data_IF_214834740487
#
_entry.id   IF_214834740487
#
_cell.length_a   1.000
_cell.length_b   1.000
_cell.length_c   1.000
_cell.angle_alpha   90.00
_cell.angle_beta   90.00
_cell.angle_gamma   90.00
#
_symmetry.space_group_name_H-M   'P 1'
#
loop_
_entity.id
_entity.type
_entity.pdbx_description
1 polymer ?
#
# COMPACT_ATOMS: atom_id res chain seq x y z
N UNK A 1 40.35 -31.62 12.94
CA UNK A 1 39.80 -31.56 14.48
C UNK A 1 39.15 -30.75 15.43
N UNK A 2 37.62 -30.66 15.45
CA UNK A 2 36.72 -31.12 14.76
C UNK A 2 35.58 -29.60 15.24
N UNK A 3 34.11 -30.10 14.52
CA UNK A 3 33.03 -29.40 14.54
C UNK A 3 32.79 -29.15 15.54
N UNK A 4 32.39 -27.64 15.71
CA UNK A 4 31.11 -27.49 17.09
C UNK A 4 29.88 -27.72 16.29
N UNK A 5 28.73 -28.22 16.68
CA UNK A 5 27.61 -28.51 16.46
C UNK A 5 26.54 -26.73 17.10
N UNK A 6 25.85 -26.74 16.10
CA UNK A 6 24.96 -25.38 16.52
C UNK A 6 23.63 -25.91 16.15
N UNK A 7 22.84 -26.49 17.15
CA UNK A 7 21.36 -26.67 16.99
C UNK A 7 20.73 -26.00 15.99
N UNK A 8 19.22 -26.91 15.31
CA UNK A 8 18.45 -26.56 14.44
C UNK A 8 17.17 -26.58 15.51
N UNK A 9 17.01 -24.95 15.84
CA UNK A 9 15.71 -24.68 15.65
C UNK A 9 14.81 -24.37 14.53
N UNK A 10 13.93 -25.49 14.90
CA UNK A 10 12.61 -24.65 14.44
C UNK A 10 11.30 -24.52 14.69
N UNK A 11 11.41 -22.83 14.37
CA UNK A 11 9.80 -22.50 14.98
C UNK A 11 8.73 -22.52 13.69
N UNK A 12 7.63 -23.59 14.21
CA UNK A 12 6.22 -22.73 13.75
C UNK A 12 5.72 -21.86 12.68
N UNK A 13 5.03 -22.59 11.88
CA UNK A 13 3.93 -22.05 10.87
C UNK A 13 2.72 -21.36 12.00
N UNK A 14 2.88 -19.92 11.98
CA UNK A 14 1.00 -19.66 12.16
C UNK A 14 1.22 -19.22 11.31
N UNK A 15 0.34 -17.66 10.82
CA UNK A 15 -0.71 -17.00 9.76
C UNK A 15 0.68 -16.09 9.17
N UNK A 16 1.91 -16.08 9.42
CA UNK A 16 3.18 -15.69 9.70
C UNK A 16 4.05 -16.33 7.93
N UNK A 17 3.19 -17.67 7.75
CA UNK A 17 3.97 -18.19 6.77
C UNK A 17 4.50 -17.49 5.44
N UNK A 18 3.79 -17.07 4.31
CA UNK A 18 3.75 -16.01 3.66
C UNK A 18 4.85 -15.23 3.89
N UNK A 19 4.87 -14.15 4.67
CA UNK A 19 6.20 -13.17 4.71
C UNK A 19 7.34 -14.24 5.02
N UNK A 20 7.04 -15.13 5.68
CA UNK A 20 8.19 -15.90 6.35
C UNK A 20 8.94 -16.65 5.20
N UNK A 21 8.32 -17.29 4.33
CA UNK A 21 9.08 -17.55 2.86
C UNK A 21 9.74 -16.29 2.08
N UNK A 22 9.02 -15.12 1.68
CA UNK A 22 9.79 -13.89 1.17
C UNK A 22 11.09 -14.02 2.28
N UNK A 23 10.78 -13.82 3.42
CA UNK A 23 12.32 -13.51 4.44
C UNK A 23 13.33 -14.50 4.01
N UNK A 24 12.93 -15.77 3.94
CA UNK A 24 13.30 -17.27 3.80
C UNK A 24 14.14 -17.11 2.53
N UNK A 25 13.21 -16.71 1.13
CA UNK A 25 13.40 -16.62 -0.46
C UNK A 25 15.23 -15.17 -0.06
N UNK A 26 14.82 -14.09 0.35
CA UNK A 26 15.61 -12.90 0.96
C UNK A 26 16.83 -13.05 1.73
N UNK A 27 16.93 -14.10 2.45
CA UNK A 27 17.95 -14.58 2.86
C UNK A 27 18.94 -15.65 2.58
N UNK A 28 18.12 -16.81 1.65
CA UNK A 28 18.58 -17.57 0.41
C UNK A 28 19.18 -16.94 -0.27
N UNK A 29 18.71 -15.67 -1.16
CA UNK A 29 19.65 -15.02 -2.17
C UNK A 29 20.52 -13.92 -1.49
N UNK A 30 20.56 -13.54 -0.24
CA UNK A 30 21.38 -12.92 0.58
C UNK A 30 23.06 -13.53 0.79
N UNK A 31 22.48 -14.95 1.06
CA UNK A 31 23.78 -15.83 2.05
C UNK A 31 24.71 -16.94 0.69
N UNK A 32 23.90 -17.30 -0.37
CA UNK A 32 24.40 -17.45 -1.73
C UNK A 32 24.77 -16.54 -2.71
N UNK A 33 24.79 -15.43 -2.89
CA UNK A 33 25.14 -14.21 -3.40
C UNK A 33 26.56 -13.94 -2.96
N UNK A 34 27.82 -13.67 -3.78
CA UNK A 34 29.22 -13.03 -3.42
C UNK A 34 28.75 -11.24 -3.55
N UNK A 35 29.21 -10.71 -2.68
CA UNK A 35 29.25 -9.43 -2.33
C UNK A 35 29.41 -8.47 -3.62
N UNK A 36 28.13 -7.42 -4.38
CA UNK A 36 28.13 -7.41 -5.59
C UNK A 36 27.32 -5.54 -5.22
N UNK A 37 27.68 -5.31 -6.66
CA UNK A 37 26.56 -3.87 -6.38
C UNK A 37 26.32 -3.49 -7.92
N UNK A 38 25.80 -4.70 -8.32
CA UNK A 38 25.56 -4.67 -9.81
C UNK A 38 23.74 -4.33 -9.53
N UNK A 39 22.77 -3.77 -10.60
CA UNK A 39 21.64 -3.68 -10.24
C UNK A 39 21.04 -4.67 -10.01
N UNK A 40 20.89 -6.20 -10.48
CA UNK A 40 20.11 -7.21 -10.02
C UNK A 40 20.31 -7.65 -9.00
N UNK A 41 21.62 -7.01 -8.18
CA UNK A 41 21.19 -7.83 -7.45
C UNK A 41 20.60 -7.24 -5.60
N UNK A 42 20.50 -5.95 -6.09
CA UNK A 42 19.70 -4.87 -5.09
C UNK A 42 18.07 -4.97 -5.79
N UNK A 43 18.03 -5.51 -6.83
CA UNK A 43 16.53 -5.51 -7.57
C UNK A 43 15.87 -6.55 -7.06
N UNK A 44 16.14 -7.67 -7.03
CA UNK A 44 15.54 -9.12 -6.07
C UNK A 44 14.91 -8.80 -4.82
N UNK A 45 15.72 -8.22 -4.20
CA UNK A 45 15.31 -8.07 -2.56
C UNK A 45 14.39 -7.22 -2.32
N UNK A 46 14.37 -5.82 -3.13
CA UNK A 46 13.63 -4.65 -3.24
C UNK A 46 12.39 -5.11 -3.36
N UNK A 47 11.77 -5.97 -4.59
CA UNK A 47 10.72 -6.61 -4.62
C UNK A 47 9.94 -7.18 -4.09
N UNK A 48 10.36 -8.02 -3.10
CA UNK A 48 10.46 -8.88 -2.17
C UNK A 48 9.43 -8.23 -0.80
N UNK A 49 10.58 -7.11 -0.69
CA UNK A 49 10.54 -6.42 0.57
C UNK A 49 9.07 -5.39 0.51
N UNK A 50 9.00 -5.04 -1.11
CA UNK A 50 8.01 -3.76 -1.61
C UNK A 50 6.61 -4.77 -1.67
N UNK A 51 6.74 -6.47 -1.83
CA UNK A 51 5.72 -7.14 -1.71
C UNK A 51 5.02 -7.46 -0.40
N UNK A 52 5.83 -7.33 0.31
CA UNK A 52 5.54 -7.58 2.21
C UNK A 52 5.13 -6.52 2.57
N UNK A 53 5.76 -5.71 2.42
CA UNK A 53 5.45 -3.80 2.62
C UNK A 53 3.63 -3.50 1.94
N UNK A 54 3.33 -4.67 0.78
CA UNK A 54 1.95 -4.36 0.24
C UNK A 54 0.91 -5.14 1.05
N UNK A 55 1.34 -6.09 1.32
CA UNK A 55 0.26 -6.85 2.38
C UNK A 55 0.23 -6.05 3.73
N UNK A 56 1.14 -5.86 4.50
CA UNK A 56 1.21 -4.98 5.77
C UNK A 56 0.33 -4.08 5.61
N UNK A 57 0.32 -3.17 4.45
CA UNK A 57 -0.39 -1.90 3.83
C UNK A 57 -2.06 -2.17 4.01
N UNK A 58 -1.80 -3.72 3.11
CA UNK A 58 -3.52 -3.80 2.70
C UNK A 58 -4.06 -4.64 4.27
N UNK A 59 -3.55 -5.11 5.02
CA UNK A 59 -3.99 -5.17 6.33
C UNK A 59 -4.61 -4.20 6.97
N UNK A 60 -3.42 -2.94 7.29
CA UNK A 60 -3.72 -1.74 8.23
C UNK A 60 -5.08 -1.10 7.41
N UNK A 61 -5.30 -0.95 6.12
CA UNK A 61 -6.69 -0.46 5.28
C UNK A 61 -7.78 -1.31 5.46
N UNK A 62 -7.61 -2.30 5.34
CA UNK A 62 -9.00 -3.53 5.80
C UNK A 62 -8.55 -3.11 7.43
N UNK A 63 -8.64 -2.86 8.27
CA UNK A 63 -8.88 -2.46 9.47
C UNK A 63 -9.06 -0.94 9.59
N UNK A 64 -8.94 -0.52 8.49
CA UNK A 64 -9.34 1.37 8.52
C UNK A 64 -11.05 1.00 8.03
N UNK A 65 -10.99 0.31 6.78
CA UNK A 65 -12.14 0.47 5.98
C UNK A 65 -13.19 -0.51 7.03
N UNK A 66 -12.99 -1.41 7.59
CA UNK A 66 -14.02 -1.85 8.74
C UNK A 66 -14.14 -1.27 10.04
N UNK A 67 -13.27 0.09 10.68
CA UNK A 67 -13.55 0.40 11.46
C UNK A 67 -13.99 1.36 11.16
N UNK A 68 -14.02 2.25 10.08
CA UNK A 68 -15.14 3.46 9.64
C UNK A 68 -16.27 3.35 8.79
N UNK A 69 -16.51 1.78 8.52
CA UNK A 69 -17.73 1.28 7.76
C UNK A 69 -17.64 1.65 6.28
N UNK A 70 -16.21 1.56 5.69
CA UNK A 70 -16.15 2.53 4.53
C UNK A 70 -16.43 1.81 3.35
N UNK A 71 -17.80 1.12 2.80
CA UNK A 71 -17.63 0.47 1.76
C UNK A 71 -17.03 0.55 0.63
N UNK A 72 -16.48 2.05 0.00
CA UNK A 72 -15.68 2.49 -0.93
C UNK A 72 -14.41 1.85 -0.67
N UNK A 73 -14.07 2.40 0.55
CA UNK A 73 -12.12 1.27 0.46
C UNK A 73 -12.31 0.14 0.69
N UNK A 74 -13.63 -0.65 1.16
CA UNK A 74 -13.84 -2.20 0.90
C UNK A 74 -13.75 -2.78 -0.24
N UNK A 75 -14.58 -1.41 -1.35
CA UNK A 75 -14.18 -1.90 -3.17
C UNK A 75 -12.86 -1.77 -3.73
N UNK A 76 -12.25 -0.63 -2.95
CA UNK A 76 -10.71 0.03 -2.99
C UNK A 76 -9.56 -1.59 -2.98
N UNK A 77 -9.97 -2.16 -1.59
CA UNK A 77 -9.21 -2.95 -1.30
C UNK A 77 -8.92 -4.21 -2.19
N UNK A 78 -10.15 -4.85 -2.58
CA UNK A 78 -10.25 -5.89 -3.25
C UNK A 78 -9.70 -5.33 -5.28
N UNK A 79 -9.73 -4.22 -5.48
CA UNK A 79 -8.89 -3.84 -6.77
C UNK A 79 -7.54 -3.76 -6.15
N UNK A 80 -6.94 -3.33 -5.24
CA UNK A 80 -5.51 -3.66 -4.77
C UNK A 80 -5.19 -4.79 -4.31
N UNK A 81 -5.91 -5.90 -4.14
CA UNK A 81 -5.44 -7.02 -3.44
C UNK A 81 -5.22 -8.25 -5.28
N UNK A 82 -6.25 -7.75 -6.29
CA UNK A 82 -5.99 -7.68 -7.60
C UNK A 82 -4.66 -7.34 -8.08
N UNK A 83 -4.53 -5.93 -8.18
CA UNK A 83 -3.01 -5.45 -8.10
C UNK A 83 -1.59 -6.27 -7.49
N UNK A 84 -1.95 -6.65 -6.27
CA UNK A 84 -1.27 -7.29 -5.53
C UNK A 84 -0.83 -8.76 -6.47
N UNK A 85 -2.13 -9.54 -6.97
CA UNK A 85 -1.96 -10.70 -7.37
C UNK A 85 -0.90 -10.69 -8.81
N UNK A 86 -0.89 -9.14 -9.53
CA UNK A 86 -0.44 -9.13 -10.88
C UNK A 86 0.62 -8.77 -10.41
N UNK A 87 0.91 -8.03 -9.84
CA UNK A 87 2.15 -7.59 -9.33
C UNK A 87 3.05 -8.90 -8.85
N UNK A 88 2.91 -9.36 -7.95
CA UNK A 88 3.61 -11.29 -7.69
C UNK A 88 3.24 -11.78 -8.88
N UNK A 89 2.57 -11.92 -10.01
CA UNK A 89 2.50 -12.69 -11.01
C UNK A 89 4.16 -12.09 -12.35
N UNK A 90 3.81 -10.70 -11.96
CA UNK A 90 4.91 -10.12 -12.85
C UNK A 90 6.48 -10.35 -12.48
N UNK A 91 6.61 -10.52 -10.78
CA UNK A 91 7.64 -10.23 -10.14
C UNK A 91 8.33 -11.52 -10.40
N UNK A 92 7.42 -13.06 -10.16
CA UNK A 92 8.04 -13.92 -10.72
C UNK A 92 9.25 -13.68 -12.02
N UNK A 93 8.49 -13.23 -13.11
CA UNK A 93 9.29 -13.23 -14.58
C UNK A 93 10.81 -12.33 -13.92
N UNK A 94 10.40 -11.36 -13.47
CA UNK A 94 11.40 -10.39 -13.29
C UNK A 94 12.56 -10.52 -12.40
N UNK A 95 12.10 -11.90 -11.56
CA UNK A 95 13.48 -11.99 -10.71
C UNK A 95 13.72 -13.66 -11.39
N UNK A 96 13.24 -14.26 -12.05
CA UNK A 96 14.01 -15.06 -13.13
C UNK A 96 14.93 -14.27 -13.78
N UNK A 97 14.61 -13.34 -14.66
CA UNK A 97 15.37 -12.65 -15.61
C UNK A 97 16.89 -12.07 -14.97
N UNK A 98 16.34 -11.59 -13.47
CA UNK A 98 17.66 -11.03 -12.51
C UNK A 98 18.58 -12.22 -12.56
N UNK A 99 17.49 -13.47 -11.93
CA UNK A 99 18.98 -14.90 -11.83
C UNK A 99 19.80 -14.85 -12.90
N UNK A 100 19.14 -15.19 -13.82
CA UNK A 100 19.71 -15.15 -15.49
C UNK A 100 20.80 -14.56 -15.66
N UNK A 101 20.37 -12.97 -15.13
CA UNK A 101 21.71 -12.16 -15.76
C UNK A 101 23.05 -12.57 -14.89
N UNK A 102 22.46 -12.56 -13.45
CA UNK A 102 23.70 -12.94 -12.44
C UNK A 102 24.81 -14.23 -12.77
N UNK A 103 23.80 -15.46 -13.16
CA UNK A 103 24.56 -16.22 -13.32
C UNK A 103 25.18 -16.43 -14.86
N UNK A 104 24.94 -15.55 -15.76
CA UNK A 104 25.90 -15.13 -16.92
C UNK A 104 26.69 -14.55 -16.95
N UNK A 105 26.89 -13.53 -15.37
CA UNK A 105 28.10 -12.74 -14.80
C UNK A 105 28.88 -13.27 -14.10
N UNK A 106 28.85 -14.95 -13.77
CA UNK A 106 29.38 -16.09 -12.78
C UNK A 106 29.52 -15.57 -11.38
N UNK A 107 27.98 -14.72 -11.13
CA UNK A 107 27.65 -13.92 -9.65
C UNK A 107 27.21 -14.83 -8.79
N UNK A 108 26.43 -15.97 -9.26
CA UNK A 108 24.98 -16.95 -8.64
C UNK A 108 25.12 -17.97 -9.22
N UNK A 109 25.04 -18.99 -8.66
CA UNK A 109 24.56 -20.51 -9.50
C UNK A 109 23.67 -20.44 -9.97
N UNK A 110 23.16 -21.10 -10.93
CA UNK A 110 21.65 -21.18 -11.75
C UNK A 110 20.95 -22.24 -10.75
N UNK A 111 21.26 -23.18 -9.94
CA UNK A 111 20.49 -23.76 -8.79
C UNK A 111 19.99 -23.19 -7.56
N UNK A 112 20.04 -21.97 -7.56
CA UNK A 112 19.42 -21.20 -6.49
C UNK A 112 17.93 -20.89 -6.77
N UNK A 113 17.90 -20.35 -8.30
CA UNK A 113 16.72 -20.37 -9.18
C UNK A 113 15.80 -21.84 -9.02
N UNK A 114 16.49 -23.12 -9.06
CA UNK A 114 15.60 -24.36 -9.04
C UNK A 114 15.26 -24.41 -7.92
N UNK A 115 15.93 -24.24 -6.34
CA UNK A 115 15.30 -24.43 -5.39
C UNK A 115 14.44 -23.04 -4.83
N UNK A 116 14.17 -21.91 -5.61
CA UNK A 116 13.52 -20.12 -5.32
C UNK A 116 12.04 -20.55 -5.80
N UNK A 117 12.14 -20.99 -7.41
CA UNK A 117 10.99 -21.10 -8.32
C UNK A 117 9.93 -21.32 -8.02
N UNK A 118 9.69 -22.78 -7.04
CA UNK A 118 8.36 -23.36 -6.75
C UNK A 118 7.94 -22.65 -5.56
N UNK A 119 8.10 -21.69 -4.56
CA UNK A 119 7.97 -21.08 -3.69
C UNK A 119 7.62 -19.31 -4.45
N UNK A 120 8.59 -19.01 -5.42
CA UNK A 120 7.69 -18.10 -5.61
C UNK A 120 6.50 -17.58 -6.61
N UNK A 121 6.68 -19.45 -7.47
CA UNK A 121 5.32 -19.20 -8.31
C UNK A 121 3.79 -19.50 -6.56
N UNK A 122 4.17 -20.16 -5.44
CA UNK A 122 2.78 -20.45 -4.75
C UNK A 122 1.88 -19.38 -4.08
N UNK A 123 3.29 -18.37 -3.80
CA UNK A 123 3.03 -17.30 -3.24
C UNK A 123 1.90 -16.37 -4.23
N UNK A 124 1.50 -15.88 -5.06
CA UNK A 124 0.47 -15.23 -6.11
C UNK A 124 -0.34 -16.69 -6.22
N UNK A 125 -0.74 -17.97 -6.43
CA UNK A 125 -1.51 -18.57 -6.36
C UNK A 125 -2.95 -18.86 -5.04
N UNK A 126 -1.51 -18.55 -3.99
CA UNK A 126 -2.23 -18.28 -2.00
C UNK A 126 -2.93 -16.81 -2.39
N UNK A 127 -2.46 -15.92 -2.57
CA UNK A 127 -2.92 -14.54 -3.13
C UNK A 127 -4.50 -14.73 -3.82
N UNK A 128 -4.44 -15.21 -5.09
CA UNK A 128 -5.20 -15.57 -5.97
C UNK A 128 -6.36 -15.81 -5.12
N UNK A 129 -6.13 -16.96 -4.55
CA UNK A 129 -7.66 -17.59 -3.40
C UNK A 129 -8.04 -16.69 -2.68
N UNK A 130 -7.02 -15.80 -1.82
CA UNK A 130 -7.46 -15.19 -0.65
C UNK A 130 -8.01 -13.73 -1.34
N UNK A 131 -7.72 -13.52 -2.71
CA UNK A 131 -8.67 -12.73 -3.27
C UNK A 131 -10.21 -12.69 -4.10
N UNK A 132 -10.18 -13.91 -4.35
CA UNK A 132 -11.42 -14.70 -4.04
C UNK A 132 -12.39 -14.98 -3.15
N UNK A 133 -11.28 -15.35 -2.16
CA UNK A 133 -12.40 -15.08 -0.41
C UNK A 133 -12.90 -14.15 -0.08
N UNK A 134 -11.60 -12.66 -0.25
CA UNK A 134 -11.72 -11.48 0.06
C UNK A 134 -12.96 -10.88 -0.75
N UNK A 135 -13.04 -11.13 -2.00
CA UNK A 135 -14.19 -10.56 -3.05
C UNK A 135 -15.51 -11.15 -2.62
N UNK A 136 -15.71 -12.36 -2.01
CA UNK A 136 -16.90 -12.98 -1.82
C UNK A 136 -17.22 -12.31 -0.54
N UNK A 137 -16.49 -12.19 0.64
CA UNK A 137 -16.52 -11.56 1.69
C UNK A 137 -17.23 -9.99 1.30
N UNK A 138 -16.42 -9.03 0.56
CA UNK A 138 -16.85 -7.68 0.22
C UNK A 138 -18.43 -7.79 -0.64
N UNK A 139 -18.61 -8.81 -1.32
CA UNK A 139 -19.81 -8.50 -1.75
C UNK A 139 -21.00 -8.88 -0.45
N UNK A 140 -20.54 -9.84 0.32
CA UNK A 140 -21.83 -10.19 1.37
C UNK A 140 -21.76 -8.59 2.20
N UNK A 141 -20.34 -7.70 2.20
CA UNK A 141 -20.34 -6.81 3.26
C UNK A 141 -21.05 -5.59 2.77
N UNK A 142 -21.02 -5.49 1.10
CA UNK A 142 -21.70 -4.61 0.68
C UNK A 142 -23.23 -4.39 0.83
N UNK A 143 -23.67 -5.55 0.74
CA UNK A 143 -25.36 -5.74 0.82
C UNK A 143 -25.54 -5.51 2.35
N UNK A 144 -24.96 -5.39 3.65
CA UNK A 144 -24.72 -5.28 4.97
C UNK A 144 -24.84 -3.76 4.44
N UNK A 145 -24.11 -3.52 4.30
CA UNK A 145 -23.69 -1.94 4.58
C UNK A 145 -24.44 -0.59 3.80
N UNK A 146 -25.13 -1.37 2.43
CA UNK A 146 -26.12 -0.62 1.74
C UNK A 146 -27.23 -0.63 2.42
N UNK A 147 -27.33 -1.77 2.99
CA UNK A 147 -28.63 -2.13 4.06
C UNK A 147 -28.63 -0.87 5.41
N UNK A 148 -27.21 -1.11 6.11
CA UNK A 148 -27.24 0.13 7.13
C UNK A 148 -27.36 1.67 6.99
N UNK A 149 -26.57 1.39 5.55
CA UNK A 149 -26.47 3.01 5.12
C UNK A 149 -27.95 3.99 4.93
N UNK A 150 -28.85 2.85 4.10
CA UNK A 150 -30.33 3.08 4.21
C UNK A 150 -31.35 3.33 5.22
N UNK A 151 -30.62 2.54 6.14
CA UNK A 151 -31.71 2.17 7.64
C UNK A 151 -31.53 3.56 8.88
N UNK A 152 -29.93 4.18 8.35
CA UNK A 152 -29.62 5.05 9.50
C UNK A 152 -29.59 6.32 9.44
N UNK A 153 -29.42 7.08 7.64
CA UNK A 153 -29.63 8.10 6.71
C UNK A 153 -30.94 8.51 6.20
N UNK A 154 -32.13 8.46 6.47
CA UNK A 154 -33.11 9.10 6.11
C UNK A 154 -33.82 9.95 6.26
N UNK A 155 -33.01 10.92 6.90
CA UNK A 155 -33.41 12.41 7.02
C UNK A 155 -32.71 13.73 6.31
N UNK A 156 -31.20 13.47 5.60
CA UNK A 156 -30.94 14.18 4.84
C UNK A 156 -30.16 13.67 3.40
N UNK A 157 -30.49 13.12 2.56
CA UNK A 157 -29.87 12.75 1.47
C UNK A 157 -28.46 13.93 1.01
N UNK A 158 -28.36 15.17 0.90
CA UNK A 158 -27.69 15.69 0.30
C UNK A 158 -26.15 15.97 1.50
N UNK A 159 -26.51 16.26 2.49
CA UNK A 159 -25.51 15.53 3.43
C UNK A 159 -24.89 14.58 3.23
N UNK A 160 -25.36 13.62 3.26
CA UNK A 160 -25.16 11.95 3.29
C UNK A 160 -23.71 12.10 1.84
N UNK A 161 -24.38 12.89 0.63
CA UNK A 161 -23.58 12.92 -0.56
C UNK A 161 -22.48 13.31 -0.44
N UNK A 162 -22.36 14.69 0.06
CA UNK A 162 -21.28 15.26 0.81
C UNK A 162 -20.43 14.30 1.70
N UNK A 163 -20.51 13.82 2.65
CA UNK A 163 -19.62 13.38 3.59
C UNK A 163 -19.54 11.87 2.98
N UNK A 164 -20.21 11.10 2.30
CA UNK A 164 -19.26 10.11 0.77
C UNK A 164 -18.10 10.75 0.02
N UNK A 165 -18.28 11.59 -0.16
CA UNK A 165 -17.59 12.82 -1.27
C UNK A 165 -16.50 11.95 -0.71
N UNK A 166 -16.36 13.21 0.67
CA UNK A 166 -15.32 13.28 1.53
C UNK A 166 -14.19 12.04 1.40
N UNK A 167 -15.55 10.79 2.01
CA UNK A 167 -14.70 9.56 2.34
C UNK A 167 -14.25 8.94 0.99
N UNK A 168 -14.68 9.31 0.33
CA UNK A 168 -13.62 8.64 -1.24
C UNK A 168 -12.76 9.26 -1.47
N UNK A 169 -12.45 11.01 -1.15
CA UNK A 169 -11.48 11.51 -1.13
C UNK A 169 -9.89 10.85 -0.37
N UNK A 170 -10.74 10.78 1.03
CA UNK A 170 -9.91 10.19 2.25
C UNK A 170 -8.82 9.04 2.09
N UNK A 171 -9.97 7.92 1.06
CA UNK A 171 -9.92 6.55 0.87
C UNK A 171 -8.93 6.64 -0.49
N UNK A 172 -8.69 7.90 -1.69
CA UNK A 172 -7.83 8.38 -2.82
C UNK A 172 -6.95 8.08 -2.30
N UNK A 173 -6.69 9.54 -0.67
CA UNK A 173 -5.12 9.36 -0.58
C UNK A 173 -4.15 8.70 0.16
N UNK A 174 -4.99 7.59 0.66
CA UNK A 174 -4.06 6.30 1.06
C UNK A 174 -3.96 5.38 0.19
N UNK A 175 -5.12 5.23 -0.87
CA UNK A 175 -4.68 4.33 -1.88
C UNK A 175 -2.88 4.92 -2.96
N UNK A 176 -3.37 6.49 -3.26
CA UNK A 176 -2.06 7.28 -3.50
C UNK A 176 -1.01 7.02 -3.33
N UNK A 177 -0.65 7.31 -1.57
CA UNK A 177 0.15 6.81 -0.52
C UNK A 177 0.96 5.75 -1.34
N UNK A 178 0.22 4.48 -1.02
CA UNK A 178 0.71 3.25 -1.45
C UNK A 178 1.43 3.24 -2.73
N UNK A 179 0.71 3.55 -3.66
CA UNK A 179 1.02 3.24 -5.30
C UNK A 179 2.38 4.24 -5.60
N UNK A 180 2.41 5.51 -5.06
CA UNK A 180 3.12 6.52 -4.94
C UNK A 180 4.58 5.74 -4.94
N UNK A 181 5.00 5.37 -3.37
CA UNK A 181 5.68 4.78 -2.44
C UNK A 181 6.20 3.68 -3.19
N UNK A 182 5.36 2.64 -3.47
CA UNK A 182 5.72 1.80 -4.18
C UNK A 182 6.42 1.87 -5.75
N UNK A 183 5.80 3.05 -6.53
CA UNK A 183 6.29 3.53 -7.67
C UNK A 183 7.82 4.06 -7.06
N UNK A 184 7.95 4.85 -6.13
CA UNK A 184 9.32 5.66 -6.00
C UNK A 184 11.01 4.63 -5.80
N UNK A 185 10.42 3.47 -4.43
CA UNK A 185 11.01 3.07 -3.62
C UNK A 185 11.70 2.34 -5.11
N UNK A 186 10.76 1.29 -5.89
CA UNK A 186 11.16 0.83 -7.07
C UNK A 186 12.19 1.28 -8.16
N UNK A 187 11.93 2.50 -7.93
CA UNK A 187 12.51 3.50 -9.15
C UNK A 187 13.90 4.30 -8.67
N UNK A 188 13.92 4.25 -6.90
CA UNK A 188 15.26 4.67 -6.34
C UNK A 188 16.22 3.35 -6.36
N UNK A 189 15.99 2.51 -6.25
CA UNK A 189 16.76 1.11 -5.96
C UNK A 189 17.49 0.65 -7.96
N UNK A 190 16.62 1.19 -8.87
CA UNK A 190 16.74 1.19 -9.94
C UNK A 190 17.90 2.59 -10.85
N UNK A 191 17.85 3.40 -10.00
CA UNK A 191 18.49 4.46 -10.47
C UNK A 191 19.84 4.47 -9.92
N UNK A 192 19.44 4.17 -8.57
CA UNK A 192 20.77 3.78 -7.60
C UNK A 192 21.66 2.89 -7.91
N UNK A 193 21.47 2.56 -9.28
CA UNK A 193 22.37 0.86 -9.53
C UNK A 193 22.83 1.26 -11.08
N UNK A 194 22.85 2.60 -11.36
CA UNK A 194 23.18 2.81 -13.13
C UNK A 194 24.34 4.62 -13.04
N UNK A 195 23.83 5.31 -12.09
CA UNK A 195 24.32 6.42 -11.80
C UNK A 195 23.85 7.66 -10.54
N UNK A 196 24.61 8.05 -9.77
CA UNK A 196 24.21 9.12 -8.94
C UNK A 196 23.85 10.78 -9.02
N UNK A 197 23.08 10.50 -10.09
CA UNK A 197 22.32 12.00 -11.07
C UNK A 197 22.21 12.69 -10.44
N UNK A 198 21.16 13.90 -10.97
CA UNK A 198 20.12 14.50 -10.41
C UNK A 198 19.12 13.91 -9.81
N UNK A 199 18.47 12.73 -10.21
CA UNK A 199 17.51 11.83 -10.19
C UNK A 199 17.44 10.94 -9.45
N UNK A 200 18.75 10.55 -8.57
CA UNK A 200 18.63 10.02 -7.58
C UNK A 200 17.92 10.93 -6.55
N UNK A 201 18.72 11.92 -6.67
CA UNK A 201 18.73 12.76 -5.41
C UNK A 201 17.09 13.68 -5.64
N UNK A 202 16.79 13.80 -6.61
CA UNK A 202 15.27 14.89 -7.03
C UNK A 202 14.15 13.47 -6.58
N UNK A 203 14.68 12.27 -6.68
CA UNK A 203 13.53 10.97 -6.15
C UNK A 203 13.67 11.09 -4.74
N UNK A 204 14.54 11.06 -4.23
CA UNK A 204 14.73 10.95 -2.88
C UNK A 204 14.37 12.06 -1.77
N UNK A 205 14.18 13.16 -2.68
CA UNK A 205 13.16 14.24 -2.48
C UNK A 205 12.06 14.46 -2.55
N UNK A 206 11.41 13.43 -3.14
CA UNK A 206 9.83 13.68 -4.00
C UNK A 206 9.24 12.78 -2.72
N UNK A 207 9.88 11.57 -2.29
CA UNK A 207 9.14 10.88 -1.36
C UNK A 207 8.65 11.66 0.15
N UNK A 208 9.21 12.38 0.71
CA UNK A 208 8.86 13.40 1.57
C UNK A 208 7.95 14.74 1.39
N UNK A 209 8.39 14.82 0.24
CA UNK A 209 7.01 16.01 -0.90
C UNK A 209 6.12 15.40 -0.56
N UNK A 210 6.43 14.40 -1.15
CA UNK A 210 4.34 13.29 -1.70
C UNK A 210 3.99 13.19 -0.23
N UNK A 211 4.66 12.78 0.73
CA UNK A 211 3.87 12.27 1.73
C UNK A 211 3.43 13.55 2.48
N UNK A 212 3.99 15.09 2.69
CA UNK A 212 3.76 16.08 3.36
C UNK A 212 2.49 16.69 1.98
N UNK A 213 2.56 16.70 0.69
CA UNK A 213 1.14 17.00 -0.14
C UNK A 213 0.10 16.10 -0.01
N UNK A 214 0.35 15.12 0.41
CA UNK A 214 -0.83 14.24 0.84
C UNK A 214 -2.01 14.54 2.24
N UNK A 215 -0.57 14.71 3.28
CA UNK A 215 -0.95 14.95 4.49
C UNK A 215 -1.98 16.07 4.63
N UNK A 216 -0.99 17.35 3.87
CA UNK A 216 -1.71 18.34 3.62
C UNK A 216 -3.00 18.45 3.26
N UNK A 217 -3.52 17.34 1.86
CA UNK A 217 -4.47 17.36 1.40
C UNK A 217 -5.79 16.85 2.55
N UNK A 218 -5.28 16.15 3.08
CA UNK A 218 -6.12 15.65 4.02
C UNK A 218 -6.48 16.35 4.76
N UNK A 219 -5.85 17.82 5.24
CA UNK A 219 -5.96 18.27 6.79
C UNK A 219 -6.99 19.39 5.45
N UNK A 220 -6.25 19.74 4.95
CA UNK A 220 -6.93 21.36 4.47
C UNK A 220 -8.70 20.60 3.79
N UNK A 221 -8.77 19.53 3.49
CA UNK A 221 -10.29 19.00 2.99
C UNK A 221 -11.54 18.83 4.43
N UNK A 222 -10.60 18.59 5.36
CA UNK A 222 -11.04 18.97 6.80
C UNK A 222 -11.79 20.08 7.16
N UNK A 223 -10.52 21.54 6.88
CA UNK A 223 -10.59 22.76 7.42
C UNK A 223 -11.76 23.66 6.64
N UNK A 224 -12.35 22.67 5.03
CA UNK A 224 -12.78 23.43 3.78
C UNK A 224 -12.07 24.57 3.60
N UNK A 225 -11.00 24.66 3.23
CA UNK A 225 -9.87 25.76 2.70
C UNK A 225 -10.44 25.63 1.39
N UNK A 226 -10.86 26.57 0.59
CA UNK A 226 -10.94 26.51 -0.68
C UNK A 226 -9.55 26.99 -0.86
N UNK A 227 -8.88 27.45 -0.77
CA UNK A 227 -7.53 28.35 -1.43
C UNK A 227 -6.10 27.27 -1.49
N UNK A 228 -6.51 26.45 0.35
CA UNK A 228 -5.80 25.00 0.44
C UNK A 228 -6.37 23.82 -0.51
N UNK A 229 -7.22 24.09 -0.73
CA UNK A 229 -7.61 22.92 -1.88
C UNK A 229 -7.37 22.82 -3.15
N UNK A 230 -7.25 24.37 -3.88
CA UNK A 230 -7.12 24.88 -5.29
C UNK A 230 -5.69 24.48 -5.16
N UNK A 231 -4.89 25.00 -4.24
CA UNK A 231 -3.68 24.77 -4.65
C UNK A 231 -2.92 22.88 -4.32
N UNK A 232 -3.78 22.27 -3.67
CA UNK A 232 -3.64 20.88 -3.79
C UNK A 232 -3.90 19.99 -5.14
N UNK A 233 -4.90 20.77 -6.06
CA UNK A 233 -5.48 20.23 -7.36
C UNK A 233 -4.32 21.00 -8.14
N UNK A 234 -3.75 21.45 -8.11
CA UNK A 234 -2.57 22.14 -8.69
C UNK A 234 -1.23 21.54 -8.89
N UNK A 235 -1.00 20.93 -7.11
CA UNK A 235 -0.01 20.26 -7.16
C UNK A 235 -0.42 18.44 -7.58
N UNK A 236 -1.66 18.02 -7.49
CA UNK A 236 -1.85 17.11 -8.30
C UNK A 236 -1.62 17.05 -9.62
N UNK A 237 -1.70 18.14 -10.43
CA UNK A 237 -1.77 18.23 -12.30
C UNK A 237 -0.15 18.68 -12.43
N UNK A 238 0.59 18.67 -11.38
CA UNK A 238 2.31 18.48 -11.26
C UNK A 238 2.45 17.84 -11.13
N UNK A 239 1.97 16.68 -10.06
CA UNK A 239 2.44 15.24 -9.85
C UNK A 239 1.85 14.36 -10.87
N UNK A 240 0.46 14.51 -11.56
CA UNK A 240 0.48 13.76 -12.61
C UNK A 240 1.72 13.62 -13.89
N UNK A 241 1.79 15.32 -14.40
CA UNK A 241 2.75 15.57 -15.15
C UNK A 241 4.16 15.02 -14.97
N UNK A 242 4.61 15.26 -13.65
CA UNK A 242 6.14 14.40 -13.43
C UNK A 242 5.93 12.38 -13.71
N UNK A 243 4.50 12.01 -13.20
CA UNK A 243 4.36 10.60 -13.49
C UNK A 243 4.00 10.24 -15.13
N UNK A 244 3.45 11.21 -15.73
CA UNK A 244 3.64 11.30 -17.59
C UNK A 244 5.16 11.15 -18.16
N UNK A 245 5.86 12.43 -17.29
CA UNK A 245 7.72 12.41 -17.77
C UNK A 245 8.46 11.46 -17.46
N UNK A 246 8.39 10.41 -16.39
CA UNK A 246 9.12 9.38 -15.44
C UNK A 246 8.65 8.06 -16.91
N UNK A 247 7.22 7.92 -16.92
CA UNK A 247 6.38 7.07 -17.42
C UNK A 247 7.83 7.06 -19.45
N UNK A 248 7.81 8.38 -20.16
CA UNK A 248 7.60 8.85 -20.92
C UNK A 248 9.65 8.33 -21.38
N UNK A 249 10.15 8.52 -20.09
CA UNK A 249 11.61 8.38 -19.63
C UNK A 249 11.94 7.07 -19.84
N UNK A 250 10.93 6.37 -19.36
CA UNK A 250 11.39 4.44 -19.21
C UNK A 250 11.91 4.16 -20.41
N UNK A 251 10.93 4.71 -21.50
CA UNK A 251 10.56 4.21 -22.65
C UNK A 251 11.79 4.97 -23.84
N UNK A 252 12.33 6.05 -23.37
CA UNK A 252 13.56 6.43 -24.20
C UNK A 252 14.39 5.44 -24.07
N UNK A 253 14.80 6.22 -25.65
CA UNK A 253 16.35 5.19 -26.30
C UNK A 253 17.50 5.19 -25.74
N UNK A 254 18.03 6.67 -24.94
CA UNK A 254 18.88 6.85 -24.09
C UNK A 254 18.88 6.21 -22.47
N UNK A 255 17.43 5.91 -21.58
CA UNK A 255 17.55 5.50 -20.71
C UNK A 255 16.73 4.15 -20.47
N UNK A 256 16.37 3.81 -21.27
CA UNK A 256 15.83 2.94 -21.59
C UNK A 256 16.50 1.19 -21.26
N UNK A 257 17.52 1.17 -21.35
CA UNK A 257 18.42 -0.20 -21.37
C UNK A 257 18.45 -0.37 -19.36
N UNK A 258 18.24 0.89 -18.54
CA UNK A 258 18.42 1.22 -16.85
C UNK A 258 17.33 0.38 -16.26
N UNK A 259 16.05 0.85 -17.11
CA UNK A 259 14.92 0.26 -16.60
C UNK A 259 14.40 -1.03 -16.98
N UNK A 260 14.89 -1.73 -17.52
CA UNK A 260 14.62 -3.01 -18.14
C UNK A 260 14.56 -4.06 -17.25
N UNK A 261 15.41 -4.02 -16.12
CA UNK A 261 14.82 -5.15 -15.39
C UNK A 261 13.87 -5.44 -14.34
N UNK A 262 13.62 -4.01 -14.24
CA UNK A 262 11.89 -3.11 -13.37
C UNK A 262 11.42 -2.63 -14.21
N UNK A 263 11.30 -2.89 -15.41
CA UNK A 263 10.47 -1.80 -16.20
C UNK A 263 8.57 -1.84 -15.85
N UNK A 264 8.22 -2.91 -16.55
CA UNK A 264 6.95 -4.27 -16.47
C UNK A 264 6.17 -4.26 -15.24
N UNK A 265 6.93 -4.21 -14.01
CA UNK A 265 6.51 -3.66 -12.26
C UNK A 265 6.44 -2.12 -12.07
N UNK A 266 7.29 -1.27 -12.42
CA UNK A 266 7.29 0.20 -12.57
C UNK A 266 6.16 0.80 -13.30
N UNK A 267 6.08 0.41 -14.62
CA UNK A 267 4.97 0.68 -16.08
C UNK A 267 3.71 0.33 -15.40
N UNK A 268 3.35 -1.03 -14.53
CA UNK A 268 2.62 -1.30 -13.86
C UNK A 268 2.11 -0.18 -12.83
N UNK A 269 2.60 0.14 -11.82
CA UNK A 269 2.22 0.95 -10.45
C UNK A 269 2.45 2.16 -11.22
N UNK A 270 2.93 2.85 -11.98
CA UNK A 270 2.37 4.59 -12.59
C UNK A 270 1.64 4.48 -13.47
N UNK A 271 0.98 3.35 -14.25
CA UNK A 271 -0.51 3.78 -14.62
C UNK A 271 -1.57 3.56 -13.84
N UNK A 272 -1.24 2.98 -12.72
CA UNK A 272 -2.07 2.87 -11.37
C UNK A 272 -2.60 4.06 -10.81
N UNK A 273 -1.01 4.29 -10.65
CA UNK A 273 -1.07 5.81 -9.89
C UNK A 273 -1.43 7.02 -10.90
N UNK A 274 -1.08 7.09 -12.31
CA UNK A 274 -2.37 7.96 -13.17
C UNK A 274 -3.43 8.20 -12.73
N UNK A 275 -3.63 6.70 -12.82
CA UNK A 275 -5.70 6.40 -13.25
C UNK A 275 -6.28 6.79 -11.81
N UNK A 276 -5.24 6.67 -10.53
CA UNK A 276 -5.73 7.12 -9.35
C UNK A 276 -5.76 8.57 -8.90
N UNK A 277 -4.68 9.33 -9.58
CA UNK A 277 -4.36 10.93 -9.30
C UNK A 277 -5.66 11.48 -10.14
N UNK A 278 -6.21 10.75 -11.33
CA UNK A 278 -7.13 11.25 -11.64
C UNK A 278 -8.44 11.63 -11.12
N UNK A 279 -8.52 9.97 -10.49
CA UNK A 279 -9.89 10.38 -9.89
C UNK A 279 -9.50 11.07 -8.92
N UNK A 280 -8.45 11.01 -7.98
CA UNK A 280 -8.22 12.09 -6.42
C UNK A 280 -8.43 13.48 -6.90
N UNK A 281 -8.06 14.31 -8.54
CA UNK A 281 -8.23 15.12 -9.26
C UNK A 281 -10.13 15.67 -8.84
N UNK A 282 -10.47 14.64 -9.45
CA UNK A 282 -12.11 14.37 -9.75
C UNK A 282 -12.91 14.88 -8.40
N UNK A 283 -12.43 13.95 -7.18
CA UNK A 283 -12.90 13.84 -5.89
C UNK A 283 -12.58 15.33 -5.52
N UNK A 284 -11.60 15.81 -5.52
CA UNK A 284 -10.69 17.23 -5.24
C UNK A 284 -11.92 18.33 -5.56
N UNK A 285 -12.01 18.35 -6.62
CA UNK A 285 -12.85 19.27 -6.93
C UNK A 285 -14.41 19.10 -6.79
N UNK A 286 -14.90 17.94 -6.58
CA UNK A 286 -16.34 17.51 -6.25
C UNK A 286 -16.13 17.92 -4.36
N UNK A 287 -15.14 17.84 -3.68
CA UNK A 287 -15.12 18.28 -2.13
C UNK A 287 -15.14 19.70 -2.36
N UNK A 288 -14.49 20.59 -3.20
CA UNK A 288 -14.30 22.24 -2.96
C UNK A 288 -15.44 22.49 -3.73
N UNK A 289 -16.34 22.15 -4.62
CA UNK A 289 -17.50 22.62 -4.73
C UNK A 289 -18.33 22.29 -3.95
N UNK A 290 -18.26 21.29 -2.93
CA UNK A 290 -19.47 21.08 -1.91
C UNK A 290 -18.77 21.61 -0.31
N UNK A 291 -17.87 22.82 0.04
CA UNK A 291 -17.06 23.71 0.64
C UNK A 291 -18.47 25.05 1.48
N UNK A 292 -18.56 25.07 2.77
CA UNK A 292 -19.41 25.92 3.30
C UNK A 292 -20.76 25.46 3.44
N UNK A 293 -20.84 24.26 2.77
CA UNK A 293 -22.43 23.52 3.61
C UNK A 293 -22.71 22.96 4.09
N UNK A 294 -22.29 23.22 5.37
CA UNK A 294 -22.34 22.77 6.86
C UNK A 294 -21.79 21.59 7.26
N UNK A 295 -20.86 21.16 6.72
CA UNK A 295 -20.27 19.62 6.08
C UNK A 295 -19.07 19.60 7.82
N UNK A 296 -18.46 20.44 8.30
CA UNK A 296 -17.76 20.89 9.27
C UNK A 296 -18.06 20.15 10.63
N UNK A 297 -18.70 20.38 11.33
CA UNK A 297 -19.72 19.74 12.50
C UNK A 297 -19.46 17.91 12.54
N UNK A 298 -20.11 17.43 11.14
CA UNK A 298 -19.92 16.33 11.65
C UNK A 298 -18.84 15.34 10.78
N UNK A 299 -17.99 16.37 10.35
CA UNK A 299 -16.22 15.53 9.94
C UNK A 299 -15.37 15.69 11.28
N UNK A 300 -15.89 16.66 12.40
CA UNK A 300 -15.46 17.17 13.43
C UNK A 300 -15.70 16.05 14.55
N UNK A 301 -17.04 15.88 14.37
CA UNK A 301 -17.85 15.24 16.04
C UNK A 301 -17.68 13.62 15.51
N UNK A 302 -16.86 12.87 14.29
CA UNK A 302 -16.57 11.27 15.10
C UNK A 302 -15.29 11.29 15.47
N UNK A 303 -14.64 12.65 15.47
CA UNK A 303 -13.27 12.37 16.11
C UNK A 303 -13.65 12.36 17.56
N UNK A 304 -14.09 13.51 17.95
CA UNK A 304 -14.92 13.27 19.49
C UNK A 304 -15.40 11.77 20.09
N UNK A 305 -16.30 11.56 19.13
CA UNK A 305 -17.06 10.12 19.24
C UNK A 305 -16.54 9.30 19.46
N UNK A 306 -15.26 9.34 18.61
CA UNK A 306 -14.30 8.05 18.64
C UNK A 306 -13.09 8.16 19.75
N UNK A 307 -12.78 9.12 19.95
CA UNK A 307 -12.13 9.56 21.11
C UNK A 307 -13.04 8.87 22.48
N UNK A 308 -14.06 9.76 22.69
CA UNK A 308 -15.01 9.31 23.86
C UNK A 308 -15.24 7.43 24.23
N UNK A 309 -15.46 7.13 23.06
CA UNK A 309 -15.56 5.69 23.15
C UNK A 309 -14.13 4.52 23.32
N UNK A 310 -13.30 5.47 23.20
CA UNK A 310 -11.75 5.09 23.50
C UNK A 310 -11.40 4.98 24.43
N UNK A 311 -12.04 6.09 25.31
CA UNK A 311 -12.17 6.69 26.82
C UNK A 311 -13.09 5.56 27.47
N UNK A 312 -13.64 5.41 27.14
CA UNK A 312 -14.89 4.36 28.01
C UNK A 312 -14.32 2.97 27.88
N UNK A 313 -13.70 2.19 27.22
CA UNK A 313 -13.22 1.64 26.83
C UNK A 313 -11.93 1.42 27.69
N UNK A 314 -11.03 2.50 27.66
CA UNK A 314 -10.30 2.20 28.88
C UNK A 314 -10.75 2.17 29.99
N UNK A 315 -11.50 3.19 30.76
CA UNK A 315 -12.39 3.52 31.90
C UNK A 315 -13.15 1.89 32.39
N UNK A 316 -13.25 1.16 31.90
CA UNK A 316 -14.21 -0.22 32.11
C UNK A 316 -13.56 -0.90 31.70
N UNK A 317 -11.92 -1.12 32.04
CA UNK A 317 -10.78 -2.38 31.92
C UNK A 317 -10.31 -1.97 33.50
N UNK A 318 -10.71 -0.49 33.76
CA UNK A 318 -9.96 0.14 34.71
C UNK A 318 -10.72 -0.28 36.47
N UNK A 319 -11.81 -0.17 36.60
CA UNK A 319 -12.92 -0.01 37.34
C UNK A 319 -14.36 -1.74 37.28
N UNK A 320 -13.53 -2.41 37.94
CA UNK A 320 -14.42 -4.22 38.35
C UNK A 320 -14.75 -3.49 40.00
N UNK A 321 -16.04 -3.83 39.77
CA UNK A 321 -16.54 -3.30 41.44
C UNK A 321 -16.58 -4.84 42.55
N UNK A 322 -15.53 -4.48 43.13
CA UNK A 322 -15.87 -5.91 44.14
C UNK A 322 -17.30 -5.63 44.79
N UNK A 323 -17.26 -7.31 44.42
CA UNK A 323 -18.99 -7.17 44.84
C UNK A 323 -19.03 -7.46 46.48
N UNK A 324 -19.65 -6.28 47.00
CA UNK A 324 -19.94 -6.00 48.77
C UNK A 324 -20.91 -7.58 49.09
N UNK A 325 -19.93 -8.04 50.19
CA UNK A 325 -20.75 -9.32 50.44
C UNK A 325 -21.44 -9.15 51.50
N UNK A 326 -22.81 -8.87 50.95
CA UNK A 326 -24.03 -8.82 52.43
C UNK A 326 -23.44 -9.90 53.50
N UNK A 327 -23.36 -9.93 54.62
CA UNK A 327 -23.13 -9.99 55.97
C UNK A 327 -24.77 -9.94 56.87
N UNK A 328 -25.68 -10.82 57.09
CA UNK A 328 -26.50 -10.77 57.53
C UNK A 328 -26.03 -11.19 59.06
N UNK A 329 -25.80 -9.77 59.80
CA UNK A 329 -26.52 -9.40 61.11
C UNK A 329 -26.99 -8.70 61.81
#
# INVERSE_FOLDING_TARGET
MSRQPRLQESPGIPSSTRNGLEIYIFTNFQTKELPNNAPPSKTVPTFLALYSFGFIYELVLVWDALRLKNTIQVIGLCLCNVGLLIYGAVQVQQIRTSINTLAVMSKIDLVVWSESEPFLIIIPCIVALGTLLMSFVAWKLYDEFAWTIYKHISADLRMKRRYLTYQIFIALLKFDFFFFLGFTVQFLVVVSSSSHDAEFYLTIVAVPITIIILACSAWFVRRESMVGMVAIILLFFAAMAYFCFKLYRMYDQQTAPEYLPARTSMVFFAVITLCLIVATIINACMCANNFNCGLKPHINSKEDKSEEKLTELSSNMGAAPVPSRMMID
#
